data_IF_021796082759
#
_entry.id   IF_021796082759
#
_cell.length_a   1.000
_cell.length_b   1.000
_cell.length_c   1.000
_cell.angle_alpha   90.00
_cell.angle_beta   90.00
_cell.angle_gamma   90.00
#
_symmetry.space_group_name_H-M   'P 1'
#
loop_
_entity.id
_entity.type
_entity.pdbx_description
1 polymer ?
#
# COMPACT_ATOMS: atom_id res chain seq x y z
N UNK A 1 -13.93 -5.63 -5.32
CA UNK A 1 -12.73 -6.65 -4.90
C UNK A 1 -11.98 -6.07 -3.56
N UNK A 2 -11.50 -6.87 -3.29
CA UNK A 2 -10.42 -6.42 -1.61
C UNK A 2 -9.17 -7.37 -1.87
N UNK A 3 -8.35 -6.79 -1.42
CA UNK A 3 -6.91 -7.74 -1.03
C UNK A 3 -6.60 -7.98 0.16
N UNK A 4 -5.84 -9.07 0.56
CA UNK A 4 -5.25 -9.10 1.41
C UNK A 4 -3.79 -8.20 1.81
N UNK A 5 -3.27 -8.16 2.89
CA UNK A 5 -2.26 -7.32 3.02
C UNK A 5 -1.08 -8.20 1.59
N UNK A 6 -0.66 -9.56 2.04
CA UNK A 6 -0.23 -10.40 1.19
C UNK A 6 -0.44 -10.15 -0.31
N UNK A 7 -1.63 -10.09 -0.92
CA UNK A 7 -2.13 -10.18 -2.38
C UNK A 7 -2.26 -8.68 -2.74
N UNK A 8 -1.71 -7.32 -1.55
CA UNK A 8 -1.38 -6.15 -2.51
C UNK A 8 0.38 -6.10 -2.56
N UNK A 9 0.64 -6.96 -1.31
CA UNK A 9 2.37 -6.76 -2.07
C UNK A 9 2.47 -7.29 -3.35
N UNK A 10 2.11 -8.57 -3.21
CA UNK A 10 2.19 -9.29 -4.78
C UNK A 10 1.42 -8.54 -5.88
N UNK A 11 0.75 -7.55 -5.82
CA UNK A 11 0.12 -7.06 -6.53
C UNK A 11 1.02 -5.69 -7.28
N UNK A 12 1.23 -5.48 -6.08
CA UNK A 12 2.32 -4.09 -6.57
C UNK A 12 4.35 -4.39 -6.30
N UNK A 13 4.24 -5.68 -6.54
CA UNK A 13 5.88 -6.18 -5.88
C UNK A 13 6.68 -5.26 -5.24
N UNK A 14 5.97 -5.58 -4.09
CA UNK A 14 6.88 -4.86 -2.73
C UNK A 14 6.29 -6.10 -1.72
N UNK A 15 7.73 -5.86 -0.79
CA UNK A 15 7.70 -6.79 0.52
C UNK A 15 6.90 -6.40 1.62
N UNK A 16 6.53 -7.47 2.10
CA UNK A 16 5.63 -7.04 3.73
C UNK A 16 6.36 -5.87 4.45
N UNK A 17 7.59 -6.67 4.47
CA UNK A 17 8.03 -5.51 5.78
C UNK A 17 7.99 -3.87 5.59
N UNK A 18 8.02 -3.75 4.15
CA UNK A 18 7.69 -2.35 3.52
C UNK A 18 6.82 -1.88 3.01
N UNK A 19 6.12 -2.54 3.41
CA UNK A 19 4.11 -2.19 3.53
C UNK A 19 4.23 -2.09 5.20
N UNK A 20 4.23 -2.59 6.05
CA UNK A 20 5.19 -2.08 7.45
C UNK A 20 5.39 -0.49 7.49
N UNK A 21 6.45 -0.42 6.68
CA UNK A 21 7.30 0.49 7.35
C UNK A 21 6.02 1.84 6.46
N UNK A 22 5.29 1.72 5.29
CA UNK A 22 4.92 2.34 4.64
C UNK A 22 3.39 3.10 5.91
N UNK A 23 3.15 1.46 6.41
CA UNK A 23 1.96 1.78 7.19
C UNK A 23 2.49 2.69 8.60
N UNK A 24 3.54 2.39 9.35
CA UNK A 24 4.06 3.04 10.22
C UNK A 24 4.49 4.83 9.85
N UNK A 25 4.66 5.08 8.57
CA UNK A 25 4.63 6.09 8.17
C UNK A 25 3.93 6.70 7.54
N UNK A 26 2.36 6.39 7.71
CA UNK A 26 1.69 6.67 6.97
C UNK A 26 1.41 6.87 5.78
N UNK A 27 2.11 6.31 4.89
CA UNK A 27 2.28 6.59 4.22
C UNK A 27 1.87 4.99 2.64
N UNK A 28 1.02 4.24 3.93
CA UNK A 28 0.51 3.47 3.36
C UNK A 28 -1.07 3.50 2.31
N UNK A 29 -1.63 2.26 1.74
CA UNK A 29 -3.29 2.18 1.11
C UNK A 29 -4.26 2.21 1.84
N UNK A 30 -5.19 2.55 2.22
CA UNK A 30 -5.97 2.89 3.00
C UNK A 30 -6.79 1.45 3.73
N UNK A 31 -6.85 0.89 4.77
CA UNK A 31 -7.03 -0.77 5.23
C UNK A 31 -8.45 -0.47 5.43
N UNK A 32 -9.14 -1.52 5.67
CA UNK A 32 -10.09 -1.90 5.93
C UNK A 32 -10.16 -2.87 7.24
N UNK A 33 -10.17 -2.53 8.33
CA UNK A 33 -10.58 -3.60 9.26
C UNK A 33 -12.03 -4.45 9.44
N UNK A 34 -11.76 -5.68 8.95
CA UNK A 34 -12.96 -6.87 9.07
C UNK A 34 -12.43 -7.70 10.21
N UNK A 35 -13.15 -7.45 11.68
CA UNK A 35 -12.53 -8.60 12.91
C UNK A 35 -11.03 -8.58 12.75
N UNK A 36 -10.85 -9.35 12.75
CA UNK A 36 -8.87 -10.05 12.49
C UNK A 36 -8.76 -9.69 11.52
N UNK A 37 -9.42 -9.59 10.18
CA UNK A 37 -8.61 -9.14 9.29
C UNK A 37 -8.53 -7.98 8.96
N UNK A 38 -7.31 -7.86 8.23
CA UNK A 38 -7.05 -6.34 7.38
C UNK A 38 -7.50 -6.45 5.99
N UNK A 39 -8.40 -6.13 5.35
CA UNK A 39 -8.29 -6.02 3.81
C UNK A 39 -8.33 -4.67 3.26
N UNK A 40 -7.56 -4.74 1.85
CA UNK A 40 -7.78 -2.99 1.64
C UNK A 40 -8.35 -3.30 -0.50
N UNK A 41 -9.17 -2.17 -0.22
CA UNK A 41 -10.04 -2.36 -1.68
C UNK A 41 -9.04 -2.35 -2.44
N UNK A 42 -9.48 -2.34 -3.92
CA UNK A 42 -9.11 -1.97 -5.47
C UNK A 42 -8.76 -0.64 -5.77
N UNK A 43 -9.86 0.12 -4.92
CA UNK A 43 -9.91 1.77 -5.16
C UNK A 43 -9.08 2.61 -4.14
N UNK A 44 -8.63 1.74 -3.01
CA UNK A 44 -7.68 2.35 -1.50
C UNK A 44 -6.31 2.13 -2.35
N UNK A 45 -5.97 0.62 -3.38
CA UNK A 45 -4.76 0.59 -3.80
C UNK A 45 -4.48 1.40 -5.30
N UNK A 46 -5.50 1.49 -5.43
CA UNK A 46 -5.38 2.21 -6.68
C UNK A 46 -4.67 4.00 -6.46
N UNK A 47 -5.84 4.76 -5.70
CA UNK A 47 -5.33 6.02 -5.04
C UNK A 47 -3.61 5.80 -4.46
N UNK A 48 -3.50 4.57 -3.59
CA UNK A 48 -2.40 4.53 -2.74
C UNK A 48 -1.32 4.60 -4.07
N UNK A 49 -1.79 4.03 -5.36
CA UNK A 49 -0.51 4.06 -6.43
C UNK A 49 -0.58 5.58 -7.15
N UNK A 50 -1.70 5.91 -7.17
CA UNK A 50 -1.60 7.35 -8.06
C UNK A 50 -0.39 8.66 -6.85
N UNK A 51 -1.01 8.17 -5.50
CA UNK A 51 -0.16 9.11 -4.68
C UNK A 51 1.12 9.04 -4.44
N UNK A 52 1.60 8.09 -4.70
CA UNK A 52 3.41 7.43 -4.92
C UNK A 52 3.92 7.88 -6.56
N UNK A 53 3.02 7.89 -7.03
CA UNK A 53 3.49 8.53 -8.49
C UNK A 53 3.53 10.04 -8.80
N UNK A 54 2.71 10.37 -8.13
CA UNK A 54 3.12 12.09 -7.71
C UNK A 54 3.87 12.68 -7.13
N UNK A 55 4.69 11.30 -5.63
CA UNK A 55 5.69 11.47 -4.89
C UNK A 55 6.79 11.28 -5.61
N UNK A 56 7.30 10.72 -6.71
CA UNK A 56 8.07 9.78 -7.24
C UNK A 56 8.65 10.67 -7.90
N UNK A 57 8.14 12.03 -8.24
CA UNK A 57 8.53 13.11 -9.15
C UNK A 57 10.10 13.84 -8.51
N UNK A 58 10.16 13.36 -6.76
CA UNK A 58 10.91 13.59 -6.57
C UNK A 58 12.45 12.79 -5.92
N UNK A 59 13.42 12.67 -6.17
CA UNK A 59 14.20 11.99 -5.45
C UNK A 59 14.72 9.94 -5.68
N UNK A 60 14.67 9.72 -6.67
CA UNK A 60 16.46 9.09 -6.50
C UNK A 60 17.92 9.43 -6.48
N UNK A 61 18.17 9.89 -5.63
CA UNK A 61 19.49 10.66 -4.65
C UNK A 61 20.27 9.08 -4.78
N UNK A 62 21.35 8.94 -5.11
CA UNK A 62 21.76 7.83 -5.57
C UNK A 62 23.18 7.63 -4.48
#
# INVERSE_FOLDING_TARGET
MALSILEFCDAHGISEGFYYKLKKQRQGPREMKLGARTLITLESAAEWRRARENTTRGSHDR
#
